data_IF_427975743758
#
_entry.id   IF_427975743758
#
_cell.length_a   1.000
_cell.length_b   1.000
_cell.length_c   1.000
_cell.angle_alpha   90.00
_cell.angle_beta   90.00
_cell.angle_gamma   90.00
#
_symmetry.space_group_name_H-M   'P 1'
#
loop_
_entity.id
_entity.type
_entity.pdbx_description
1 polymer ?
#
# COMPACT_ATOMS: atom_id res chain seq x y z
N UNK A 1 33.34 -19.24 -15.66
CA UNK A 1 31.61 -18.00 -15.37
C UNK A 1 30.76 -18.80 -14.58
N UNK A 2 30.61 -18.39 -12.93
CA UNK A 2 30.05 -19.41 -12.45
C UNK A 2 28.19 -19.01 -12.64
N UNK A 3 27.79 -20.09 -13.30
CA UNK A 3 26.10 -20.17 -13.49
C UNK A 3 25.58 -20.28 -12.21
N UNK A 4 25.16 -18.95 -11.38
CA UNK A 4 24.50 -18.86 -10.55
C UNK A 4 22.99 -19.69 -10.58
N UNK A 5 22.93 -20.67 -9.80
CA UNK A 5 21.49 -21.35 -9.76
C UNK A 5 20.64 -20.31 -9.58
N UNK A 6 19.06 -19.98 -10.19
CA UNK A 6 17.94 -19.21 -9.34
C UNK A 6 17.72 -20.11 -8.53
N UNK A 7 17.70 -19.16 -6.92
CA UNK A 7 16.90 -20.07 -5.75
C UNK A 7 15.76 -20.22 -6.58
N UNK A 8 15.73 -21.41 -6.06
CA UNK A 8 14.16 -22.16 -5.65
C UNK A 8 13.13 -22.00 -4.97
N UNK A 9 12.61 -20.37 -4.87
CA UNK A 9 11.57 -19.68 -4.50
C UNK A 9 9.85 -20.35 -4.93
N UNK A 10 9.79 -20.48 -3.78
CA UNK A 10 8.08 -21.31 -3.57
C UNK A 10 7.55 -20.13 -2.77
N UNK A 11 5.87 -20.00 -3.55
CA UNK A 11 5.48 -18.96 -2.99
C UNK A 11 4.77 -19.35 -1.44
N UNK A 12 4.98 -18.48 -0.85
CA UNK A 12 4.11 -19.02 0.96
C UNK A 12 3.67 -17.71 1.59
N UNK A 13 2.92 -18.03 2.29
CA UNK A 13 2.13 -16.72 2.84
C UNK A 13 3.05 -16.13 3.92
N UNK A 14 3.26 -15.43 4.08
CA UNK A 14 4.45 -14.28 4.86
C UNK A 14 3.24 -13.11 5.97
N UNK A 15 3.63 -13.32 7.22
CA UNK A 15 3.21 -12.35 7.88
C UNK A 15 3.79 -11.05 7.88
N UNK A 16 3.96 -9.58 7.47
CA UNK A 16 4.39 -8.39 7.62
C UNK A 16 3.61 -7.73 8.57
N UNK A 17 4.61 -6.57 9.43
CA UNK A 17 3.59 -5.35 9.86
C UNK A 17 4.23 -4.44 9.25
N UNK A 18 2.84 -3.60 8.62
CA UNK A 18 2.62 -2.24 8.27
C UNK A 18 2.47 -1.30 9.11
N UNK A 19 3.90 -0.36 9.08
CA UNK A 19 3.81 0.53 10.25
C UNK A 19 3.72 1.73 9.62
N UNK A 20 3.90 2.07 8.39
CA UNK A 20 4.08 3.35 7.81
C UNK A 20 3.60 3.02 6.26
N UNK A 21 2.55 4.22 5.59
CA UNK A 21 2.50 4.25 4.75
C UNK A 21 2.71 5.98 3.93
N UNK A 22 3.40 6.45 3.12
CA UNK A 22 4.00 7.33 2.62
C UNK A 22 3.32 7.39 0.93
N UNK A 23 2.97 9.20 0.70
CA UNK A 23 2.40 9.48 -0.11
C UNK A 23 3.53 11.22 -0.21
N UNK A 24 4.01 10.74 -1.46
CA UNK A 24 5.09 11.85 -2.31
C UNK A 24 4.08 12.45 -3.37
N UNK A 25 4.46 13.92 -3.94
CA UNK A 25 3.83 14.08 -5.06
C UNK A 25 2.28 14.61 -4.96
N UNK A 26 1.47 14.58 -3.47
CA UNK A 26 0.27 14.48 -3.44
C UNK A 26 -0.73 15.85 -2.93
N UNK A 27 -0.17 16.79 -4.02
CA UNK A 27 -1.17 18.06 -3.67
C UNK A 27 -2.58 18.00 -3.80
N UNK A 28 -2.94 16.69 -4.90
CA UNK A 28 -3.83 16.73 -5.09
C UNK A 28 -5.19 16.59 -3.79
N UNK A 29 -4.28 15.07 -3.15
CA UNK A 29 -4.77 14.87 -1.69
C UNK A 29 -4.56 15.87 -1.06
N UNK A 30 -4.00 16.81 -0.55
CA UNK A 30 -3.80 18.14 -0.12
C UNK A 30 -4.83 19.09 0.01
N UNK A 31 -5.55 19.21 -1.36
CA UNK A 31 -6.22 19.93 -1.59
C UNK A 31 -7.80 19.11 -0.99
N UNK A 32 -7.78 18.10 -0.95
CA UNK A 32 -8.78 16.98 -0.49
C UNK A 32 -8.98 17.24 0.73
N UNK A 33 -7.94 17.31 1.81
CA UNK A 33 -8.01 17.83 3.36
C UNK A 33 -8.17 16.16 3.93
N UNK A 34 -8.86 15.64 4.38
CA UNK A 34 -9.11 14.62 5.38
C UNK A 34 -9.97 13.68 4.37
N UNK A 35 -8.99 12.56 4.46
CA UNK A 35 -9.16 11.26 3.52
C UNK A 35 -9.33 9.90 4.72
N UNK A 36 -9.90 8.72 4.66
CA UNK A 36 -9.92 7.64 4.81
C UNK A 36 -9.08 6.68 4.11
N UNK A 37 -8.12 6.37 5.00
CA UNK A 37 -6.80 4.88 4.56
C UNK A 37 -7.45 3.41 5.50
N UNK A 38 -8.42 2.89 4.20
CA UNK A 38 -8.41 1.69 4.74
C UNK A 38 -7.49 0.30 4.29
N UNK A 39 -7.29 -0.42 5.14
CA UNK A 39 -6.37 -1.77 4.96
C UNK A 39 -7.06 -3.23 5.09
N UNK A 40 -6.87 -3.90 3.80
CA UNK A 40 -7.80 -5.14 4.00
C UNK A 40 -7.05 -6.28 3.51
N UNK A 41 -7.38 -7.38 3.69
CA UNK A 41 -6.55 -8.64 3.32
C UNK A 41 -7.83 -9.12 2.17
N UNK A 42 -7.05 -9.69 1.14
CA UNK A 42 -7.93 -10.84 0.38
C UNK A 42 -8.33 -11.95 1.26
N UNK A 43 -9.60 -12.23 1.71
CA UNK A 43 -10.46 -13.69 2.09
C UNK A 43 -10.51 -14.16 1.01
N UNK A 44 -10.15 -15.76 0.58
CA UNK A 44 -10.76 -16.66 -0.47
C UNK A 44 -12.40 -17.54 0.72
N UNK A 45 -13.27 -16.82 0.82
CA UNK A 45 -14.77 -17.74 1.43
C UNK A 45 -15.48 -18.43 0.60
N UNK A 46 -15.06 -18.74 -0.98
CA UNK A 46 -15.78 -19.72 -1.40
C UNK A 46 -14.63 -19.32 -2.77
N UNK A 47 -14.34 -20.19 -3.54
CA UNK A 47 -13.76 -20.48 -4.72
C UNK A 47 -14.34 -19.73 -5.59
N UNK A 48 -15.27 -18.59 -5.61
CA UNK A 48 -16.02 -17.95 -6.68
C UNK A 48 -15.75 -16.82 -6.07
N UNK A 49 -15.40 -16.23 -5.21
CA UNK A 49 -15.98 -15.21 -3.92
C UNK A 49 -14.93 -14.62 -3.34
N UNK A 50 -14.08 -14.02 -4.23
CA UNK A 50 -13.14 -12.71 -3.55
C UNK A 50 -13.62 -11.70 -3.19
N UNK A 51 -13.56 -11.32 -1.63
CA UNK A 51 -14.05 -10.18 -0.72
C UNK A 51 -12.49 -9.85 -0.09
N UNK A 52 -12.47 -8.54 -0.24
CA UNK A 52 -11.48 -7.62 0.62
C UNK A 52 -12.26 -7.59 1.93
N UNK A 53 -11.20 -8.20 2.99
CA UNK A 53 -12.19 -7.97 4.75
C UNK A 53 -11.38 -7.02 5.50
N UNK A 54 -11.97 -6.03 5.31
CA UNK A 54 -11.46 -4.62 6.28
C UNK A 54 -10.54 -4.95 7.58
N UNK A 55 -10.15 -4.84 7.61
CA UNK A 55 -9.13 -5.25 8.74
C UNK A 55 -8.77 -3.80 9.79
N UNK A 56 -8.74 -2.60 9.26
CA UNK A 56 -8.41 -1.38 10.06
C UNK A 56 -8.77 -0.01 8.99
N UNK A 57 -9.31 0.84 9.31
CA UNK A 57 -9.40 2.52 8.88
C UNK A 57 -8.74 3.30 9.50
N UNK A 58 -8.22 4.11 9.11
CA UNK A 58 -7.49 5.65 9.63
C UNK A 58 -8.00 6.43 8.95
N UNK A 59 -7.81 7.62 9.55
CA UNK A 59 -8.00 8.54 8.95
C UNK A 59 -6.66 9.93 8.63
N UNK A 60 -6.60 10.29 7.31
CA UNK A 60 -5.36 10.78 7.35
C UNK A 60 -5.17 12.45 6.79
N UNK A 61 -5.08 13.61 7.60
CA UNK A 61 -5.29 14.75 7.18
C UNK A 61 -4.02 15.12 5.97
N UNK A 62 -4.25 15.09 5.04
CA UNK A 62 -3.34 15.72 3.95
C UNK A 62 -3.05 17.59 4.32
N UNK A 63 -3.59 17.59 4.58
CA UNK A 63 -3.14 19.25 5.12
C UNK A 63 -2.04 19.76 6.31
N UNK A 64 -1.77 18.24 6.63
CA UNK A 64 -0.75 18.40 8.02
C UNK A 64 -0.19 17.30 7.75
N UNK A 65 -0.31 15.93 7.01
CA UNK A 65 0.72 15.07 6.53
C UNK A 65 0.53 14.22 5.58
N UNK A 66 1.56 13.60 4.91
CA UNK A 66 1.28 13.16 4.13
C UNK A 66 1.50 11.62 4.33
N UNK A 67 1.44 11.43 5.58
CA UNK A 67 2.18 9.98 5.77
C UNK A 67 0.92 9.32 6.91
N UNK A 68 0.73 8.50 6.70
CA UNK A 68 0.17 7.28 7.48
C UNK A 68 1.17 6.56 8.85
N UNK A 69 1.61 6.90 9.32
CA UNK A 69 2.53 6.41 10.66
C UNK A 69 1.88 5.90 11.51
N UNK A 70 2.00 4.55 11.71
CA UNK A 70 1.30 3.63 12.69
C UNK A 70 2.28 2.78 13.35
N UNK A 71 3.44 3.05 13.61
CA UNK A 71 4.88 2.51 14.28
C UNK A 71 4.56 2.33 15.61
N UNK A 72 3.79 2.79 16.43
CA UNK A 72 3.18 2.95 17.90
C UNK A 72 2.05 1.39 17.76
N UNK A 73 1.32 1.06 16.90
CA UNK A 73 0.53 -0.08 16.66
C UNK A 73 0.23 -0.48 15.56
N UNK A 74 1.43 -1.11 14.95
CA UNK A 74 1.70 -1.42 14.21
C UNK A 74 0.27 -2.74 13.26
N UNK A 75 0.34 -2.82 12.44
CA UNK A 75 -0.87 -3.55 11.26
C UNK A 75 -0.22 -4.92 10.97
N UNK A 76 -0.67 -6.21 11.60
CA UNK A 76 -0.17 -7.26 11.03
C UNK A 76 -0.89 -7.65 10.03
N UNK A 77 -0.32 -8.10 8.56
CA UNK A 77 -0.88 -8.68 7.60
C UNK A 77 -0.51 -10.02 7.10
N UNK A 78 -1.15 -10.26 5.99
CA UNK A 78 -0.27 -11.82 5.32
C UNK A 78 -1.37 -11.86 3.93
N UNK A 79 -0.52 -12.59 3.04
CA UNK A 79 -1.23 -12.43 1.66
C UNK A 79 -1.28 -11.20 0.79
N UNK A 80 -2.52 -11.38 -0.23
CA UNK A 80 -2.71 -10.18 -0.83
C UNK A 80 -3.12 -8.98 0.16
N UNK A 81 -2.78 -7.76 0.15
CA UNK A 81 -3.62 -6.65 1.21
C UNK A 81 -4.01 -5.39 0.19
N UNK A 82 -4.86 -5.11 -0.12
CA UNK A 82 -5.41 -3.68 -0.39
C UNK A 82 -5.15 -2.56 0.51
N UNK A 83 -4.85 -1.25 -0.09
CA UNK A 83 -4.69 -0.47 0.90
C UNK A 83 -5.48 0.74 -0.28
N UNK A 84 -6.70 1.50 0.46
CA UNK A 84 -7.59 2.31 -0.66
C UNK A 84 -7.50 3.68 0.61
N UNK A 85 -7.40 4.64 -0.46
CA UNK A 85 -7.94 6.02 -0.08
C UNK A 85 -9.54 6.56 -0.51
N UNK A 86 -10.30 6.71 0.49
CA UNK A 86 -11.84 7.54 0.35
C UNK A 86 -11.95 8.90 0.64
N UNK A 87 -12.85 9.52 0.04
CA UNK A 87 -12.96 10.55 0.61
C UNK A 87 -14.25 10.30 1.49
N UNK A 88 -13.88 11.10 3.01
CA UNK A 88 -15.00 10.41 4.26
C UNK A 88 -16.19 11.06 3.86
N UNK A 89 -16.55 12.28 3.14
CA UNK A 89 -17.60 12.77 2.91
C UNK A 89 -18.62 12.09 2.06
N UNK A 90 -17.80 11.53 1.05
CA UNK A 90 -18.75 11.28 -0.12
C UNK A 90 -18.21 9.60 -0.19
N UNK A 91 -17.75 8.77 0.14
CA UNK A 91 -16.80 7.44 0.42
C UNK A 91 -16.54 7.21 -1.13
N UNK A 92 -16.23 8.29 -1.79
CA UNK A 92 -15.70 8.07 -2.88
C UNK A 92 -14.14 7.31 -2.92
N UNK A 93 -13.41 6.47 -3.84
CA UNK A 93 -12.72 6.28 -4.34
C UNK A 93 -12.20 7.02 -4.43
N UNK A 94 -10.67 7.69 -4.09
CA UNK A 94 -9.71 8.34 -4.70
C UNK A 94 -8.46 7.23 -5.46
N UNK A 95 -7.85 6.42 -4.53
CA UNK A 95 -7.34 5.50 -5.31
C UNK A 95 -6.76 4.45 -4.43
N UNK A 96 -6.46 3.03 -4.92
CA UNK A 96 -6.19 1.89 -4.33
C UNK A 96 -4.99 1.32 -5.08
N UNK A 97 -4.55 0.27 -4.25
CA UNK A 97 -3.31 -0.69 -5.02
C UNK A 97 -3.59 -1.87 -4.04
N UNK A 98 -2.60 -2.88 -4.22
CA UNK A 98 -2.53 -4.41 -3.93
C UNK A 98 -1.01 -4.06 -3.74
N UNK A 99 -0.56 -4.99 -2.49
CA UNK A 99 0.24 -5.51 -2.19
C UNK A 99 0.19 -6.86 -2.14
N UNK A 100 1.23 -8.27 -1.97
CA UNK A 100 1.35 -9.21 -1.88
C UNK A 100 2.68 -9.44 -0.76
N UNK A 101 2.53 -9.88 0.54
CA UNK A 101 3.58 -9.87 1.56
C UNK A 101 4.65 -10.89 1.24
N UNK A 102 4.61 -11.56 0.55
CA UNK A 102 5.28 -12.32 0.04
C UNK A 102 6.65 -11.97 -1.33
N UNK A 103 6.31 -11.12 -2.29
CA UNK A 103 6.66 -10.27 -2.67
C UNK A 103 7.93 -8.62 -2.37
N UNK A 104 6.58 -8.67 -1.14
CA UNK A 104 7.78 -7.27 -0.38
C UNK A 104 8.41 -7.78 0.82
N UNK A 105 8.98 -9.28 1.12
CA UNK A 105 9.52 -10.30 1.83
C UNK A 105 10.90 -10.00 0.87
N UNK A 106 10.39 -10.54 -0.12
CA UNK A 106 11.75 -11.27 -0.95
C UNK A 106 12.28 -10.04 -2.15
N UNK A 107 11.30 -8.85 -2.62
CA UNK A 107 11.91 -7.94 -3.51
C UNK A 107 11.90 -6.67 -3.24
N UNK A 108 11.28 -6.38 -2.10
CA UNK A 108 11.19 -4.78 -1.71
C UNK A 108 12.90 -4.59 -1.08
N UNK A 109 12.88 -3.11 -1.13
CA UNK A 109 14.19 -2.48 -0.80
C UNK A 109 14.51 -2.87 0.67
N UNK A 110 15.57 -3.31 1.40
CA UNK A 110 14.79 -3.87 2.62
C UNK A 110 16.17 -3.05 3.03
N UNK A 111 15.72 -2.29 4.16
CA UNK A 111 16.21 -1.12 5.12
C UNK A 111 16.57 -1.91 6.45
N UNK A 112 17.41 -1.80 7.43
CA UNK A 112 18.26 -1.91 8.30
C UNK A 112 17.88 -0.18 9.46
N UNK A 113 16.92 -0.41 10.54
CA UNK A 113 17.36 0.07 11.32
C UNK A 113 17.17 -0.32 12.53
N UNK A 114 18.55 -0.11 13.16
CA UNK A 114 19.05 -0.94 14.62
C UNK A 114 18.50 -2.37 14.92
N UNK A 115 17.97 -2.62 15.50
CA UNK A 115 17.71 -4.29 15.54
C UNK A 115 16.26 -4.73 14.20
N UNK A 116 15.94 -3.54 13.85
CA UNK A 116 14.73 -3.93 12.79
C UNK A 116 14.92 -3.64 11.69
N UNK A 117 14.03 -4.79 10.99
CA UNK A 117 14.26 -5.06 9.42
C UNK A 117 13.08 -4.12 8.73
N UNK A 118 13.01 -3.44 7.86
CA UNK A 118 11.67 -2.74 7.12
C UNK A 118 12.30 -3.24 6.23
N UNK A 119 10.62 -3.62 5.12
CA UNK A 119 10.65 -3.41 3.86
C UNK A 119 10.30 -2.50 3.02
N UNK A 120 10.60 -1.81 2.38
CA UNK A 120 9.87 -0.63 1.52
C UNK A 120 9.94 -0.90 0.09
N UNK A 121 8.25 -0.66 0.09
CA UNK A 121 8.52 -1.07 -1.63
C UNK A 121 7.31 0.29 -2.06
N UNK A 122 8.17 0.88 -3.16
CA UNK A 122 7.78 1.93 -3.98
C UNK A 122 6.54 1.92 -5.34
N UNK A 123 5.01 2.28 -5.04
CA UNK A 123 4.19 2.11 -6.08
C UNK A 123 4.62 3.51 -6.97
N UNK A 124 4.68 3.61 -8.33
CA UNK A 124 4.47 5.00 -8.95
C UNK A 124 3.46 5.14 -9.62
N UNK A 125 2.59 5.91 -9.86
CA UNK A 125 1.20 6.51 -10.23
C UNK A 125 0.44 5.46 -11.29
N UNK A 126 1.46 4.66 -12.17
CA UNK A 126 1.08 4.00 -12.86
C UNK A 126 0.67 2.49 -12.51
N UNK A 127 0.90 2.45 -11.36
CA UNK A 127 0.54 0.77 -10.37
C UNK A 127 -0.74 1.07 -9.41
N UNK A 128 -1.03 2.45 -9.46
CA UNK A 128 -2.54 2.86 -8.78
C UNK A 128 -3.37 3.10 -9.42
N UNK A 129 -4.64 2.32 -8.88
CA UNK A 129 -5.35 1.94 -9.16
C UNK A 129 -6.22 3.59 -8.78
N UNK A 130 -7.23 3.93 -9.78
CA UNK A 130 -7.60 5.26 -9.84
C UNK A 130 -6.59 6.50 -10.50
N UNK A 131 -5.33 6.27 -9.92
CA UNK A 131 -4.02 7.29 -10.49
C UNK A 131 -4.04 7.06 -11.60
N UNK A 132 -3.49 5.93 -12.19
CA UNK A 132 -3.45 5.68 -13.21
C UNK A 132 -4.03 5.93 -14.28
N UNK A 133 -5.23 6.67 -14.37
CA UNK A 133 -6.26 6.84 -15.15
C UNK A 133 -6.09 7.95 -15.37
N UNK A 134 -5.71 8.92 -14.54
CA UNK A 134 -4.83 9.96 -14.84
C UNK A 134 -4.00 10.31 -15.64
N UNK A 135 -4.52 10.51 -17.05
CA UNK A 135 -3.42 10.45 -18.14
C UNK A 135 -2.86 12.24 -18.60
N UNK A 136 -3.86 12.60 -18.20
CA UNK A 136 -3.37 14.16 -18.48
C UNK A 136 -2.56 14.97 -17.07
N UNK A 137 -2.61 14.06 -15.99
CA UNK A 137 -1.86 14.29 -14.68
C UNK A 137 -2.57 15.89 -13.60
N UNK A 138 -4.08 15.67 -14.00
CA UNK A 138 -4.56 17.23 -13.73
C UNK A 138 -5.03 17.18 -11.97
N UNK A 139 -4.74 15.52 -11.83
CA UNK A 139 -5.24 15.41 -10.27
C UNK A 139 -3.75 14.59 -9.67
N UNK A 140 -3.29 13.63 -10.41
CA UNK A 140 -1.51 13.10 -9.68
C UNK A 140 -0.58 13.47 -10.54
N UNK A 141 0.35 13.92 -10.30
CA UNK A 141 1.49 14.22 -11.12
C UNK A 141 2.00 13.14 -11.11
N UNK A 142 2.98 13.18 -12.69
CA UNK A 142 3.71 12.18 -13.17
C UNK A 142 4.22 11.33 -11.76
N UNK A 143 4.89 12.16 -11.37
CA UNK A 143 6.16 11.42 -10.00
C UNK A 143 5.74 10.80 -8.85
N UNK A 144 3.28 11.43 -8.69
CA UNK A 144 2.78 10.57 -7.47
C UNK A 144 3.58 9.34 -7.37
N UNK A 145 3.87 9.30 -5.60
CA UNK A 145 4.03 7.37 -5.36
C UNK A 145 3.12 7.34 -4.02
#
# INVERSE_FOLDING_TARGET
MKIVHPQNIHYEVVSLYISEIRFSEANYLHNIGTVQCSISDRKEFTPEKLTAHELKTWEINFQKTSILDITNSPLMVSGDIKVELTQKSSRKMICSFWVNTFFMQNDAVRIIDGSTVKFMHTLNKSEIDGAHKDKDHKSFSEDFK
#
